data_IF_074274500794
#
_entry.id   IF_074274500794
#
_cell.length_a   1.000
_cell.length_b   1.000
_cell.length_c   1.000
_cell.angle_alpha   90.00
_cell.angle_beta   90.00
_cell.angle_gamma   90.00
#
_symmetry.space_group_name_H-M   'P 1'
#
loop_
_entity.id
_entity.type
_entity.pdbx_description
1 polymer ?
#
# COMPACT_ATOMS: atom_id res chain seq x y z
N UNK A 1 8.22 -0.35 34.37
CA UNK A 1 8.24 -1.20 32.53
C UNK A 1 7.06 -0.53 32.17
N UNK A 2 7.76 0.24 31.13
CA UNK A 2 7.29 0.51 29.86
C UNK A 2 6.81 -0.61 29.39
N UNK A 3 5.35 -0.63 28.76
CA UNK A 3 4.59 -1.85 28.16
C UNK A 3 4.68 -1.51 26.71
N UNK A 4 5.64 -2.62 25.90
CA UNK A 4 5.47 -2.63 24.71
C UNK A 4 4.51 -2.35 24.06
N UNK A 5 3.63 -2.98 24.67
CA UNK A 5 2.12 -3.71 24.04
C UNK A 5 1.14 -3.14 24.10
N UNK A 6 1.40 -1.67 23.22
CA UNK A 6 0.09 -0.96 23.09
C UNK A 6 -0.58 -1.09 21.54
N UNK A 7 -1.93 -0.66 21.44
CA UNK A 7 -2.18 -0.18 20.53
C UNK A 7 -1.30 0.29 18.87
N UNK A 8 -1.11 1.05 19.31
CA UNK A 8 0.00 2.16 18.39
C UNK A 8 1.25 0.93 18.17
N UNK A 9 1.84 0.29 19.04
CA UNK A 9 2.52 -0.42 18.60
C UNK A 9 2.34 -1.83 17.35
N UNK A 10 1.13 -2.09 18.04
CA UNK A 10 0.07 -3.31 17.49
C UNK A 10 0.20 -3.02 15.98
N UNK A 11 -0.88 -1.66 15.72
CA UNK A 11 -1.13 -1.24 14.81
C UNK A 11 0.46 -1.10 13.79
N UNK A 12 1.34 -0.39 14.36
CA UNK A 12 3.04 -0.05 13.60
C UNK A 12 3.08 -1.57 13.18
N UNK A 13 3.31 -2.68 13.86
CA UNK A 13 3.95 -3.72 13.44
C UNK A 13 3.08 -4.60 11.99
N UNK A 14 1.77 -4.27 12.31
CA UNK A 14 0.19 -4.82 11.62
C UNK A 14 0.62 -3.98 9.97
N UNK A 15 0.64 -2.71 10.19
CA UNK A 15 1.44 -2.27 8.64
C UNK A 15 2.09 -2.54 8.52
N UNK A 16 3.43 -2.03 8.56
CA UNK A 16 4.33 -2.65 8.61
C UNK A 16 5.01 -4.05 7.89
N UNK A 17 4.17 -5.43 8.48
CA UNK A 17 4.09 -6.29 8.01
C UNK A 17 3.22 -6.35 6.29
N UNK A 18 1.83 -6.05 6.47
CA UNK A 18 1.07 -5.60 5.55
C UNK A 18 1.84 -5.24 4.26
N UNK A 19 2.70 -3.79 4.69
CA UNK A 19 3.75 -3.29 3.34
C UNK A 19 4.73 -4.54 3.21
N UNK A 20 5.15 -5.24 3.99
CA UNK A 20 6.44 -5.95 3.57
C UNK A 20 5.71 -6.79 2.22
N UNK A 21 4.39 -7.82 2.81
CA UNK A 21 3.93 -8.68 2.29
C UNK A 21 3.83 -7.74 0.63
N UNK A 22 2.73 -6.13 0.27
CA UNK A 22 2.79 -5.51 -0.78
C UNK A 22 4.19 -5.06 -1.37
N UNK A 23 5.29 -5.37 -0.60
CA UNK A 23 6.66 -5.34 -1.59
C UNK A 23 6.76 -6.25 -1.95
N UNK A 24 6.90 -7.73 -1.44
CA UNK A 24 7.33 -8.74 -1.88
C UNK A 24 6.54 -9.61 -3.31
N UNK A 25 5.36 -9.40 -2.81
CA UNK A 25 4.23 -9.61 -3.97
C UNK A 25 3.90 -9.00 -5.19
N UNK A 26 3.52 -7.70 -4.73
CA UNK A 26 2.60 -6.77 -5.51
C UNK A 26 4.55 -6.09 -6.09
N UNK A 27 4.69 -5.23 -5.74
CA UNK A 27 5.98 -4.00 -6.40
C UNK A 27 6.74 -4.69 -6.66
N UNK A 28 7.52 -5.63 -6.18
CA UNK A 28 8.65 -6.59 -6.71
C UNK A 28 8.20 -7.30 -8.03
N UNK A 29 6.93 -7.37 -8.00
CA UNK A 29 6.34 -8.62 -9.58
C UNK A 29 6.15 -7.41 -10.27
N UNK A 30 5.63 -5.82 -10.19
CA UNK A 30 5.64 -4.85 -11.17
C UNK A 30 6.91 -4.53 -11.28
N UNK A 31 8.06 -4.70 -10.32
CA UNK A 31 8.96 -3.88 -10.69
C UNK A 31 10.30 -5.15 -11.69
N UNK A 32 9.52 -6.62 -11.82
CA UNK A 32 9.92 -7.41 -12.44
C UNK A 32 9.12 -7.39 -14.02
N UNK A 33 8.72 -6.86 -14.21
CA UNK A 33 8.08 -6.30 -15.81
C UNK A 33 8.57 -5.65 -16.68
N UNK A 34 9.33 -4.65 -15.71
CA UNK A 34 10.05 -3.73 -16.42
C UNK A 34 11.35 -3.97 -17.25
N UNK A 35 10.65 -3.72 -18.21
CA UNK A 35 11.50 -4.15 -19.70
C UNK A 35 11.25 -5.69 -20.11
N UNK A 36 10.24 -6.55 -19.57
CA UNK A 36 9.66 -7.63 -20.25
C UNK A 36 8.47 -7.22 -21.32
N UNK A 37 9.01 -7.64 -22.70
CA UNK A 37 7.79 -7.63 -23.66
C UNK A 37 6.72 -8.19 -23.66
N UNK A 38 6.33 -9.49 -22.67
CA UNK A 38 5.33 -9.92 -22.55
C UNK A 38 3.93 -9.49 -21.69
N UNK A 39 4.33 -8.11 -20.74
CA UNK A 39 3.23 -6.96 -20.30
C UNK A 39 3.08 -5.77 -21.05
N UNK A 40 3.31 -6.34 -22.64
CA UNK A 40 2.74 -4.87 -23.02
C UNK A 40 1.56 -5.41 -23.71
N UNK A 41 0.81 -4.01 -23.34
CA UNK A 41 -0.61 -4.68 -23.75
C UNK A 41 -1.29 -4.26 -24.72
N UNK A 42 -0.62 -4.14 -25.77
CA UNK A 42 -0.77 -3.58 -27.51
C UNK A 42 0.67 -3.69 -28.15
N UNK A 43 1.05 -4.71 -28.88
CA UNK A 43 2.42 -5.31 -28.95
C UNK A 43 2.50 -3.92 -30.82
N UNK A 44 1.37 -3.86 -31.42
CA UNK A 44 1.12 -3.02 -32.51
C UNK A 44 1.32 -1.55 -32.68
N UNK A 45 1.26 -0.97 -31.77
CA UNK A 45 1.75 0.41 -31.36
C UNK A 45 3.03 0.92 -30.88
N UNK A 46 3.50 1.56 -31.43
CA UNK A 46 4.91 1.74 -31.39
C UNK A 46 5.23 2.55 -29.87
N UNK A 47 4.40 3.27 -29.18
CA UNK A 47 4.34 3.97 -28.28
C UNK A 47 4.11 2.99 -26.84
N UNK A 48 3.59 1.48 -27.14
CA UNK A 48 2.99 0.80 -25.89
C UNK A 48 4.62 0.53 -24.72
N UNK A 49 5.47 0.28 -25.59
CA UNK A 49 6.60 -0.10 -25.20
C UNK A 49 7.53 0.79 -24.17
N UNK A 50 7.62 2.10 -24.30
CA UNK A 50 7.65 3.68 -23.47
C UNK A 50 6.33 4.21 -22.55
N UNK A 51 5.22 3.96 -22.83
CA UNK A 51 3.87 3.59 -22.19
C UNK A 51 4.05 2.56 -21.22
N UNK A 52 4.30 1.65 -21.46
CA UNK A 52 4.23 0.52 -19.91
C UNK A 52 5.10 0.70 -18.96
N UNK A 53 6.46 0.76 -19.92
CA UNK A 53 7.06 1.01 -18.89
C UNK A 53 7.41 2.14 -18.20
N UNK A 54 7.23 3.24 -18.60
CA UNK A 54 6.44 4.73 -17.49
C UNK A 54 5.40 4.13 -16.46
N UNK A 55 4.04 3.66 -16.55
CA UNK A 55 3.22 3.11 -15.89
C UNK A 55 3.91 2.26 -14.63
N UNK A 56 4.68 1.14 -15.08
CA UNK A 56 5.41 0.18 -14.25
C UNK A 56 6.52 0.78 -13.70
N UNK A 57 7.04 2.14 -13.47
CA UNK A 57 8.00 2.94 -12.85
C UNK A 57 6.92 3.90 -11.92
N UNK A 58 6.28 4.16 -12.51
CA UNK A 58 5.25 5.32 -11.62
C UNK A 58 4.48 4.36 -10.68
N UNK A 59 3.96 3.55 -10.77
CA UNK A 59 3.64 2.62 -10.44
C UNK A 59 4.35 1.85 -8.90
N UNK A 60 5.24 1.56 -8.74
CA UNK A 60 7.00 1.21 -8.23
C UNK A 60 6.95 2.09 -7.32
N UNK A 61 7.58 3.18 -7.54
CA UNK A 61 8.23 4.56 -6.93
C UNK A 61 6.69 5.19 -6.29
N UNK A 62 5.48 5.36 -6.73
CA UNK A 62 4.47 6.17 -6.06
C UNK A 62 3.74 4.58 -4.99
N UNK A 63 4.03 3.63 -5.12
CA UNK A 63 4.08 2.33 -4.24
C UNK A 63 4.92 3.17 -2.64
N UNK A 64 6.27 2.86 -3.42
CA UNK A 64 6.89 2.92 -1.82
C UNK A 64 7.23 4.20 -1.59
N UNK A 65 6.82 5.35 -2.49
CA UNK A 65 6.44 6.84 -1.57
C UNK A 65 5.04 6.84 -0.50
N UNK A 66 4.72 5.71 -0.95
CA UNK A 66 3.12 5.86 -0.45
C UNK A 66 3.23 5.04 1.46
N UNK A 67 3.97 4.18 1.05
CA UNK A 67 4.68 3.01 2.07
C UNK A 67 5.39 4.26 3.33
N UNK A 68 6.33 4.54 2.67
CA UNK A 68 7.12 5.45 3.20
C UNK A 68 6.82 6.74 4.34
N UNK A 69 5.98 7.13 3.23
CA UNK A 69 5.20 8.34 3.74
C UNK A 69 4.15 7.92 5.11
N UNK A 70 3.70 6.58 5.00
CA UNK A 70 2.58 6.16 6.13
C UNK A 70 2.99 5.63 6.99
N UNK A 71 4.69 4.82 7.04
CA UNK A 71 5.21 4.45 7.80
C UNK A 71 6.37 6.13 8.90
N UNK A 72 6.58 7.01 8.22
CA UNK A 72 6.73 8.16 8.78
C UNK A 72 5.41 8.52 9.40
N UNK A 73 4.74 8.76 9.16
CA UNK A 73 3.21 9.27 9.82
C UNK A 73 2.75 8.24 10.79
N UNK A 74 3.00 6.79 10.58
CA UNK A 74 2.52 6.34 12.00
C UNK A 74 3.96 6.86 12.98
N UNK A 75 5.00 7.32 12.95
CA UNK A 75 6.25 7.47 13.63
C UNK A 75 6.67 8.49 14.11
N UNK A 76 5.75 9.42 14.09
CA UNK A 76 5.59 10.51 14.41
C UNK A 76 5.88 10.48 16.18
N UNK A 77 6.23 11.91 16.59
CA UNK A 77 6.52 12.27 18.10
C UNK A 77 5.01 12.15 18.78
N UNK A 78 4.80 11.80 20.09
CA UNK A 78 3.45 11.71 20.55
C UNK A 78 2.76 13.62 20.39
N UNK A 79 3.98 14.36 20.19
CA UNK A 79 3.58 15.84 20.71
C UNK A 79 2.78 16.21 19.10
N UNK A 80 2.68 15.55 18.16
CA UNK A 80 2.81 15.57 16.47
C UNK A 80 1.75 15.15 16.07
N UNK A 81 1.29 13.81 17.17
CA UNK A 81 -0.04 12.96 16.66
C UNK A 81 -1.34 13.94 16.76
N UNK A 82 -2.19 13.88 15.73
CA UNK A 82 -3.37 14.58 15.49
C UNK A 82 -4.26 13.89 14.92
N UNK A 83 -5.67 13.98 14.95
CA UNK A 83 -6.79 13.13 14.14
C UNK A 83 -6.50 13.33 12.06
N UNK A 84 -5.59 14.66 11.90
CA UNK A 84 -5.48 15.11 10.81
C UNK A 84 -4.14 14.19 10.17
N UNK A 85 -3.26 13.89 10.47
CA UNK A 85 -2.15 12.85 10.84
C UNK A 85 -2.43 11.96 10.46
N UNK A 86 -2.98 11.22 11.21
CA UNK A 86 -4.03 9.86 11.64
C UNK A 86 -4.76 9.92 9.98
N UNK A 87 -5.75 10.55 9.42
CA UNK A 87 -6.45 10.58 8.67
C UNK A 87 -5.58 10.95 6.98
N UNK A 88 -4.21 11.30 6.99
CA UNK A 88 -3.20 11.13 6.09
C UNK A 88 -2.89 10.00 6.29
N UNK A 89 -2.80 9.33 7.25
CA UNK A 89 -2.08 8.00 6.81
C UNK A 89 -3.07 6.71 6.49
N UNK A 90 -4.58 7.01 6.66
CA UNK A 90 -5.49 6.27 6.35
C UNK A 90 -5.99 6.46 4.81
N UNK A 91 -5.60 7.27 4.57
CA UNK A 91 -5.74 8.00 3.18
C UNK A 91 -4.63 7.40 2.04
N UNK A 92 -3.47 7.42 2.26
CA UNK A 92 -1.93 6.87 1.87
C UNK A 92 -2.67 5.08 2.09
N UNK A 93 -3.31 4.77 3.02
CA UNK A 93 -3.08 3.28 2.52
C UNK A 93 -4.12 2.80 2.07
N UNK A 94 -5.31 3.57 2.02
CA UNK A 94 -6.89 3.18 0.82
C UNK A 94 -6.40 3.17 -0.52
N UNK A 95 -5.65 5.05 -0.87
CA UNK A 95 -5.11 5.13 -1.85
C UNK A 95 -4.13 4.27 -2.21
N UNK A 96 -3.31 3.65 -1.77
CA UNK A 96 -2.25 2.54 -2.10
C UNK A 96 -3.12 1.13 -2.58
N UNK A 97 -3.94 0.66 -1.77
CA UNK A 97 -4.69 -0.61 -2.35
C UNK A 97 -6.32 -0.38 -3.01
N UNK A 98 -6.72 0.54 -3.33
CA UNK A 98 -7.84 1.07 -3.48
C UNK A 98 -7.96 0.81 -5.41
N UNK A 99 -6.56 0.86 -5.85
CA UNK A 99 -6.74 0.78 -7.61
C UNK A 99 -7.58 -0.51 -8.15
N UNK A 100 -6.97 -1.17 -7.13
CA UNK A 100 -7.28 -2.87 -7.70
C UNK A 100 -8.88 -3.19 -7.36
N UNK A 101 -9.26 -2.83 -5.63
CA UNK A 101 -10.55 -3.18 -4.99
C UNK A 101 -11.59 -2.38 -6.21
N UNK A 102 -11.71 -0.96 -6.38
CA UNK A 102 -12.50 -0.62 -7.55
C UNK A 102 -12.43 -0.50 -8.26
N UNK A 103 -11.69 -0.84 -9.45
CA UNK A 103 -11.43 -1.39 -11.12
C UNK A 103 -12.32 -2.40 -10.98
N UNK A 104 -11.90 -3.72 -10.38
CA UNK A 104 -11.92 -5.04 -10.91
C UNK A 104 -13.67 -5.54 -10.77
N UNK A 105 -14.58 -4.99 -9.89
CA UNK A 105 -15.82 -5.26 -10.45
C UNK A 105 -16.25 -5.05 -11.27
N UNK A 106 -15.66 -3.83 -11.88
CA UNK A 106 -16.73 -3.10 -13.08
C UNK A 106 -16.07 -3.43 -14.62
N UNK A 107 -14.40 -3.90 -14.68
CA UNK A 107 -13.64 -4.55 -15.73
C UNK A 107 -13.38 -5.11 -15.47
N UNK A 108 -13.51 -6.62 -15.87
CA UNK A 108 -12.49 -7.78 -15.72
C UNK A 108 -11.67 -8.57 -16.36
N UNK A 109 -10.85 -7.48 -17.40
CA UNK A 109 -9.31 -6.85 -17.63
C UNK A 109 -8.61 -6.38 -16.22
N UNK A 110 -9.45 -6.11 -15.54
CA UNK A 110 -8.46 -5.10 -14.49
C UNK A 110 -8.28 -6.42 -13.10
N UNK A 111 -8.93 -7.66 -13.47
CA UNK A 111 -9.03 -8.96 -12.38
C UNK A 111 -7.32 -9.17 -12.22
N UNK A 112 -7.07 -10.09 -11.61
CA UNK A 112 -5.94 -10.73 -10.99
C UNK A 112 -5.85 -11.58 -11.54
N UNK A 113 -5.03 -12.17 -12.18
CA UNK A 113 -4.34 -13.76 -13.29
C UNK A 113 -4.58 -14.60 -12.49
N UNK A 114 -4.58 -14.76 -11.08
CA UNK A 114 -5.14 -15.91 -10.48
C UNK A 114 -5.62 -15.55 -9.04
N UNK A 115 -6.48 -16.42 -8.94
CA UNK A 115 -7.09 -16.14 -7.37
C UNK A 115 -5.86 -16.43 -6.18
N UNK A 116 -4.44 -17.05 -6.42
CA UNK A 116 -3.40 -16.41 -6.00
C UNK A 116 -3.11 -15.15 -5.68
N UNK A 117 -2.96 -14.48 -6.54
CA UNK A 117 -2.80 -13.08 -6.88
C UNK A 117 -3.64 -12.46 -6.50
N UNK A 118 -4.89 -12.56 -6.40
CA UNK A 118 -6.39 -11.76 -5.75
C UNK A 118 -6.11 -12.42 -3.96
N UNK A 119 -5.37 -12.98 -3.74
CA UNK A 119 -5.11 -13.35 -1.56
C UNK A 119 -4.33 -12.70 -1.93
N UNK A 120 -2.72 -12.69 -2.92
CA UNK A 120 -1.72 -11.46 -2.31
C UNK A 120 -2.23 -10.30 -1.83
N UNK A 121 -2.75 -9.96 -2.85
CA UNK A 121 -3.46 -8.09 -2.62
C UNK A 121 -4.67 -8.06 -0.91
N UNK A 122 -4.75 -9.69 -0.68
CA UNK A 122 -5.81 -9.31 0.76
C UNK A 122 -5.04 -9.73 2.05
N UNK A 123 -3.77 -10.34 1.59
CA UNK A 123 -2.65 -10.62 2.81
C UNK A 123 -2.13 -9.75 3.20
N UNK A 124 -1.62 -8.25 1.90
CA UNK A 124 -1.15 -7.04 1.91
C UNK A 124 -2.16 -6.29 2.84
N UNK A 125 -3.10 -6.24 1.89
CA UNK A 125 -3.75 -5.30 2.89
C UNK A 125 -4.69 -4.76 4.10
N UNK A 126 -5.67 -6.35 3.89
CA UNK A 126 -5.86 -6.67 5.70
C UNK A 126 -5.19 -5.82 6.68
N UNK A 127 -3.94 -6.23 7.09
CA UNK A 127 -3.16 -6.11 7.92
C UNK A 127 -2.63 -4.58 8.30
N UNK A 128 -2.29 -4.07 7.17
CA UNK A 128 -2.30 -2.66 6.68
C UNK A 128 -3.15 -1.60 7.50
N UNK A 129 -4.34 -2.57 6.89
CA UNK A 129 -5.85 -1.61 7.40
C UNK A 129 -5.95 -1.44 8.71
N UNK A 130 -6.52 -2.79 9.24
CA UNK A 130 -6.68 -3.51 10.61
C UNK A 130 -5.31 -2.45 11.57
N UNK A 131 -3.86 -2.23 11.06
CA UNK A 131 -3.05 -2.26 11.79
C UNK A 131 -3.28 -0.57 12.15
N UNK A 132 -3.89 0.75 11.02
CA UNK A 132 -4.00 1.84 10.97
C UNK A 132 -5.30 1.93 12.03
N UNK A 133 -5.97 1.14 11.87
CA UNK A 133 -7.22 0.86 12.75
C UNK A 133 -7.18 1.06 14.16
N UNK A 134 -5.72 0.45 14.73
CA UNK A 134 -5.51 -0.21 15.98
C UNK A 134 -4.96 1.04 16.50
N UNK A 135 -3.97 2.21 15.37
CA UNK A 135 -3.52 3.19 16.07
C UNK A 135 -4.10 4.17 15.67
N UNK A 136 -5.84 4.09 16.02
CA UNK A 136 -6.99 5.36 16.72
C UNK A 136 -6.69 6.35 17.24
N UNK A 137 -6.96 5.34 18.69
CA UNK A 137 -6.70 6.21 19.39
C UNK A 137 -5.67 6.81 20.32
N UNK A 138 -4.27 6.35 19.31
CA UNK A 138 -2.94 7.37 19.80
C UNK A 138 -3.24 8.81 19.43
N UNK A 139 -3.74 9.01 18.12
CA UNK A 139 -3.65 10.50 17.29
C UNK A 139 -5.28 11.06 18.07
N UNK A 140 -5.96 10.73 18.58
CA UNK A 140 -7.05 11.51 19.19
C UNK A 140 -7.27 11.54 20.78
N UNK A 141 -6.11 10.47 21.41
CA UNK A 141 -6.32 11.01 22.64
C UNK A 141 -5.38 12.73 23.26
N UNK A 142 -6.44 13.13 24.18
CA UNK A 142 -6.03 14.50 24.36
C UNK A 142 -4.32 14.42 24.84
N UNK A 143 -2.99 15.31 24.21
CA UNK A 143 -1.93 15.69 24.45
C UNK A 143 -1.59 16.32 25.61
N UNK A 144 -1.88 15.93 26.64
CA UNK A 144 -1.49 16.27 28.01
C UNK A 144 -0.26 15.45 27.99
#
# INVERSE_FOLDING_TARGET
>A
MKSYFTCLNVGRVLVALGFYFAIKWEVYFTWRHIGDNNFLLQPESRMVVTHGWYHFFREVFVSIAAMISTLILLFVPKSTRSPLVWFAAIVLIVGFYAPFWVGMPFMPELSAPSLRSDLNHIYSAIPSIIGILFCYKAYFAKQV
#
